data_IF_034840057764
#
_entry.id   IF_034840057764
#
_cell.length_a   1.000
_cell.length_b   1.000
_cell.length_c   1.000
_cell.angle_alpha   90.00
_cell.angle_beta   90.00
_cell.angle_gamma   90.00
#
_symmetry.space_group_name_H-M   'P 1'
#
loop_
_entity.id
_entity.type
_entity.pdbx_description
1 polymer ?
#
# COMPACT_ATOMS: atom_id res chain seq x y z
N UNK A 1 -19.28 -48.10 39.59
CA UNK A 1 -18.63 -47.73 40.64
C UNK A 1 -18.35 -46.06 40.78
N UNK A 2 -18.68 -45.20 41.79
CA UNK A 2 -18.50 -44.09 42.15
C UNK A 2 -16.85 -43.78 42.59
N UNK A 3 -16.37 -43.14 41.71
CA UNK A 3 -14.75 -42.67 41.87
C UNK A 3 -14.31 -40.80 42.24
N UNK A 4 -13.83 -40.53 42.52
CA UNK A 4 -13.12 -39.50 42.72
C UNK A 4 -11.96 -39.01 42.13
N UNK A 5 -11.53 -38.78 40.62
CA UNK A 5 -10.08 -38.57 40.14
C UNK A 5 -9.71 -36.89 41.30
N UNK A 6 -8.57 -37.02 41.45
CA UNK A 6 -7.66 -35.19 41.47
C UNK A 6 -6.41 -35.44 40.33
N UNK A 7 -6.71 -33.79 40.09
CA UNK A 7 -6.08 -33.48 38.74
C UNK A 7 -4.92 -32.61 39.57
N UNK A 8 -3.86 -33.35 39.66
CA UNK A 8 -2.47 -32.68 39.98
C UNK A 8 -1.60 -32.20 38.63
N UNK A 9 -1.13 -31.13 38.71
CA UNK A 9 -0.46 -30.70 37.92
C UNK A 9 1.09 -30.23 39.04
N UNK A 10 2.09 -30.25 37.69
CA UNK A 10 2.94 -30.17 38.41
C UNK A 10 4.16 -28.62 37.50
N UNK A 11 4.00 -28.31 39.01
CA UNK A 11 4.68 -26.55 38.65
C UNK A 11 6.06 -26.60 39.07
N UNK A 12 6.64 -25.52 39.40
CA UNK A 12 7.91 -24.71 39.42
C UNK A 12 8.18 -25.09 41.35
N UNK A 13 7.29 -25.00 42.08
CA UNK A 13 7.07 -25.35 43.27
C UNK A 13 7.05 -26.80 43.75
N UNK A 14 6.68 -28.09 42.72
CA UNK A 14 6.44 -29.10 43.17
C UNK A 14 4.86 -29.22 42.28
N UNK A 15 4.70 -30.39 42.81
CA UNK A 15 3.16 -31.03 42.45
C UNK A 15 1.72 -30.58 43.18
N UNK A 16 0.69 -29.81 43.21
CA UNK A 16 -0.24 -29.55 43.22
C UNK A 16 -1.57 -29.65 42.42
N UNK A 17 -2.61 -30.03 43.58
CA UNK A 17 -4.04 -30.44 42.82
C UNK A 17 -4.90 -28.99 42.64
N UNK A 18 -5.28 -29.06 41.22
CA UNK A 18 -5.73 -28.31 40.73
C UNK A 18 -7.55 -28.39 39.97
N UNK A 19 -7.91 -29.27 40.48
CA UNK A 19 -9.11 -29.72 40.61
C UNK A 19 -10.01 -31.19 41.03
N UNK A 20 -10.67 -31.63 40.90
CA UNK A 20 -11.71 -33.05 40.97
C UNK A 20 -12.52 -33.47 39.73
N UNK A 21 -12.15 -34.43 39.47
CA UNK A 21 -13.06 -35.03 38.32
C UNK A 21 -14.02 -36.15 38.99
N UNK A 22 -15.45 -35.89 39.08
CA UNK A 22 -16.30 -37.16 39.61
C UNK A 22 -16.57 -37.96 38.50
N UNK A 23 -17.12 -39.46 38.75
CA UNK A 23 -17.60 -40.55 38.01
C UNK A 23 -18.95 -40.04 37.58
N UNK A 24 -19.80 -39.64 38.46
CA UNK A 24 -21.57 -39.46 38.97
C UNK A 24 -21.89 -37.68 38.35
N UNK A 25 -20.67 -36.43 38.60
CA UNK A 25 -21.33 -35.50 37.64
C UNK A 25 -21.37 -35.32 36.65
N UNK A 26 -22.30 -34.79 35.60
CA UNK A 26 -22.91 -34.35 34.50
C UNK A 26 -21.54 -33.36 33.58
N UNK A 27 -21.16 -32.52 34.51
CA UNK A 27 -19.97 -31.67 34.50
C UNK A 27 -18.72 -32.22 34.08
N UNK A 28 -18.41 -33.32 35.13
CA UNK A 28 -17.07 -34.41 35.59
C UNK A 28 -16.18 -33.40 36.31
N UNK A 29 -15.83 -32.55 35.50
CA UNK A 29 -14.62 -32.08 36.31
C UNK A 29 -14.78 -30.49 36.87
N UNK A 30 -14.19 -30.40 38.41
CA UNK A 30 -14.32 -29.03 38.76
C UNK A 30 -12.87 -28.35 39.08
N UNK A 31 -12.73 -27.45 38.73
CA UNK A 31 -11.44 -26.53 38.63
C UNK A 31 -11.61 -25.74 40.14
N UNK A 32 -10.56 -25.68 40.80
CA UNK A 32 -10.76 -24.84 41.73
C UNK A 32 -9.52 -23.50 41.81
N UNK A 33 -9.11 -23.19 40.68
CA UNK A 33 -8.60 -21.94 40.29
C UNK A 33 -9.62 -21.00 39.60
N UNK A 34 -9.62 -19.95 39.70
CA UNK A 34 -10.29 -18.59 39.14
C UNK A 34 -9.46 -18.27 37.96
N UNK A 35 -9.77 -17.59 36.98
CA UNK A 35 -8.94 -16.71 35.78
C UNK A 35 -7.59 -15.92 36.01
N UNK A 36 -8.19 -14.65 37.15
CA UNK A 36 -7.02 -14.24 37.77
C UNK A 36 -5.77 -14.49 37.95
N UNK A 37 -5.70 -15.92 38.98
CA UNK A 37 -5.01 -17.04 39.86
C UNK A 37 -3.75 -17.50 38.29
N UNK A 38 -4.56 -18.06 37.29
CA UNK A 38 -4.19 -18.47 36.11
C UNK A 38 -3.35 -16.96 35.32
N UNK A 39 -3.86 -16.67 35.20
CA UNK A 39 -3.05 -14.88 34.28
C UNK A 39 -2.06 -14.89 35.32
N UNK A 40 -2.06 -14.78 36.58
CA UNK A 40 -0.89 -14.48 37.21
C UNK A 40 0.56 -15.85 37.21
N UNK A 41 0.18 -16.40 37.21
CA UNK A 41 1.18 -17.76 36.97
C UNK A 41 1.22 -17.54 35.77
N UNK A 42 0.67 -17.43 34.65
CA UNK A 42 1.25 -17.25 33.36
C UNK A 42 2.08 -16.43 33.32
N UNK A 43 1.89 -15.27 33.82
CA UNK A 43 2.78 -13.60 34.19
C UNK A 43 4.26 -14.28 35.12
N UNK A 44 4.13 -14.99 35.68
CA UNK A 44 5.06 -15.78 36.84
C UNK A 44 6.01 -16.48 35.99
N UNK A 45 5.58 -17.34 35.11
CA UNK A 45 6.02 -18.55 34.22
C UNK A 45 6.83 -18.18 33.00
N UNK A 46 6.67 -16.79 32.19
CA UNK A 46 6.82 -15.77 31.88
C UNK A 46 8.73 -15.10 32.15
N UNK A 47 8.46 -14.39 33.34
CA UNK A 47 9.10 -14.28 33.76
C UNK A 47 10.82 -14.89 34.05
N UNK A 48 12.08 -13.99 33.14
CA UNK A 48 13.13 -14.97 33.27
C UNK A 48 13.22 -15.82 31.53
N UNK A 49 12.09 -16.34 31.29
CA UNK A 49 12.14 -16.84 30.22
C UNK A 49 12.97 -16.27 28.72
N UNK A 50 13.45 -17.05 28.04
CA UNK A 50 14.12 -16.26 26.92
C UNK A 50 13.08 -16.68 25.40
N UNK A 51 12.75 -15.83 24.79
CA UNK A 51 11.55 -16.15 23.55
C UNK A 51 12.35 -16.00 22.42
N UNK A 52 11.94 -17.09 21.54
CA UNK A 52 12.73 -16.41 20.08
C UNK A 52 11.71 -16.11 19.37
N UNK A 53 12.17 -15.03 18.54
CA UNK A 53 11.16 -13.68 18.19
C UNK A 53 11.77 -14.13 16.58
N UNK A 54 10.54 -14.83 15.49
CA UNK A 54 10.62 -14.23 14.10
C UNK A 54 10.23 -13.27 13.78
N UNK A 55 11.25 -12.76 12.95
CA UNK A 55 10.97 -11.49 12.40
C UNK A 55 11.27 -11.33 10.46
N UNK A 56 11.07 -10.57 9.68
CA UNK A 56 11.73 -9.66 8.79
C UNK A 56 12.06 -8.46 8.17
N UNK A 57 13.31 -8.05 7.65
CA UNK A 57 13.40 -6.71 7.65
C UNK A 57 12.30 -6.62 6.37
N UNK A 58 11.71 -5.13 7.01
CA UNK A 58 10.64 -4.78 6.69
C UNK A 58 10.78 -3.41 6.83
N UNK A 59 10.72 -1.95 5.96
CA UNK A 59 10.92 -0.83 6.69
C UNK A 59 9.79 -0.06 6.98
N UNK A 60 8.96 1.13 7.71
CA UNK A 60 10.58 1.24 8.82
C UNK A 60 9.87 0.25 10.06
N UNK A 61 9.16 -1.01 10.04
CA UNK A 61 8.95 -1.71 11.12
C UNK A 61 10.12 -2.87 11.65
N UNK A 62 11.39 -3.33 11.02
CA UNK A 62 12.08 -3.99 11.49
C UNK A 62 13.41 -3.87 10.10
N UNK A 63 14.47 -3.02 10.63
CA UNK A 63 15.99 -2.65 9.82
C UNK A 63 16.92 -2.79 10.57
N UNK A 64 17.74 -2.89 9.75
CA UNK A 64 19.24 -3.65 10.39
C UNK A 64 20.05 -1.78 11.06
N UNK A 65 20.42 -1.69 11.84
CA UNK A 65 20.85 -0.29 12.71
C UNK A 65 21.84 -0.14 11.94
N UNK A 66 22.01 1.06 11.57
CA UNK A 66 23.99 1.65 11.16
C UNK A 66 24.85 2.07 11.86
N UNK A 67 25.84 1.36 12.12
CA UNK A 67 26.38 1.69 13.33
C UNK A 67 28.09 1.37 13.05
N UNK A 68 28.85 2.81 13.56
CA UNK A 68 30.45 2.38 13.43
C UNK A 68 31.27 0.90 13.85
N UNK A 69 29.81 0.77 15.15
CA UNK A 69 30.70 -0.44 15.88
C UNK A 69 30.09 -1.37 15.58
N UNK A 70 30.24 -3.08 15.42
CA UNK A 70 29.87 -4.33 14.86
C UNK A 70 28.70 -4.55 16.04
N UNK A 71 27.29 -4.47 15.92
CA UNK A 71 26.04 -4.81 16.94
C UNK A 71 26.20 -6.29 17.16
N UNK A 72 25.56 -7.15 18.29
CA UNK A 72 25.50 -8.03 18.25
C UNK A 72 24.05 -8.15 18.69
N UNK A 73 23.23 -9.30 18.59
CA UNK A 73 22.62 -9.86 19.03
C UNK A 73 20.87 -8.55 18.57
N UNK A 74 19.80 -8.87 19.65
CA UNK A 74 19.35 -7.82 19.45
C UNK A 74 19.37 -6.48 18.76
N UNK A 75 20.82 -5.95 19.19
CA UNK A 75 20.85 -4.34 19.16
C UNK A 75 20.85 -4.15 17.71
N UNK A 76 21.61 -4.99 16.65
CA UNK A 76 21.58 -5.37 15.71
C UNK A 76 20.26 -4.38 14.60
N UNK A 77 19.01 -4.66 15.73
CA UNK A 77 18.00 -4.57 14.49
C UNK A 77 17.07 -3.13 15.36
N UNK A 78 16.75 -1.88 14.58
CA UNK A 78 16.10 -1.32 14.99
C UNK A 78 14.47 -0.88 13.55
N UNK A 79 13.50 -0.45 15.02
CA UNK A 79 12.18 -0.11 13.69
C UNK A 79 11.61 -0.38 14.85
N UNK A 80 9.88 -0.30 14.31
CA UNK A 80 8.48 0.35 15.10
C UNK A 80 8.12 -1.60 15.99
N UNK A 81 8.45 -2.53 15.47
CA UNK A 81 7.98 -3.69 15.59
C UNK A 81 9.14 -4.28 17.03
N UNK A 82 10.50 -3.87 16.57
CA UNK A 82 11.18 -3.86 17.67
C UNK A 82 11.29 -3.08 18.81
N UNK A 83 10.78 -1.80 18.55
CA UNK A 83 10.72 -1.10 20.19
C UNK A 83 9.43 -1.96 20.75
N UNK A 84 8.19 -2.10 20.00
CA UNK A 84 6.77 -3.15 20.33
C UNK A 84 7.17 -4.08 21.34
N UNK A 85 8.13 -4.87 20.79
CA UNK A 85 8.77 -6.29 21.13
C UNK A 85 9.25 -5.98 22.78
N UNK A 86 10.22 -4.78 22.70
CA UNK A 86 10.74 -4.34 23.86
C UNK A 86 10.02 -4.02 24.97
N UNK A 87 9.21 -2.78 24.61
CA UNK A 87 8.12 -2.90 25.30
C UNK A 87 6.97 -3.77 25.97
N UNK A 88 6.67 -4.63 25.42
CA UNK A 88 5.92 -5.84 25.82
C UNK A 88 7.20 -7.17 26.85
N UNK A 89 8.00 -7.10 26.33
CA UNK A 89 9.18 -8.10 27.10
C UNK A 89 9.00 -7.22 28.45
N UNK A 90 9.81 -5.79 28.79
CA UNK A 90 9.59 -4.95 29.75
C UNK A 90 8.53 -4.98 30.23
N UNK A 91 7.20 -5.26 29.88
CA UNK A 91 5.90 -5.10 30.83
C UNK A 91 5.25 -6.34 31.50
N UNK A 92 5.99 -7.28 30.96
CA UNK A 92 5.88 -8.74 31.11
C UNK A 92 6.97 -9.87 31.90
N UNK A 93 8.65 -9.26 31.99
CA UNK A 93 9.68 -9.34 32.82
C UNK A 93 9.71 -10.98 31.89
N UNK A 94 9.97 -10.88 30.24
CA UNK A 94 10.40 -11.70 30.12
C UNK A 94 11.71 -11.94 29.13
N UNK A 95 12.68 -12.19 28.85
CA UNK A 95 13.89 -11.86 27.56
C UNK A 95 13.74 -12.36 26.51
N UNK A 96 14.03 -11.67 25.83
CA UNK A 96 13.82 -12.16 24.12
C UNK A 96 15.34 -12.12 23.23
N UNK A 97 15.13 -13.04 21.97
CA UNK A 97 16.08 -13.25 20.81
C UNK A 97 15.38 -12.60 19.82
N UNK A 98 15.76 -12.17 19.29
CA UNK A 98 15.47 -11.82 17.38
C UNK A 98 16.11 -12.14 16.52
N UNK A 99 15.46 -13.31 15.38
CA UNK A 99 15.81 -14.11 14.70
C UNK A 99 15.26 -13.68 13.21
N UNK A 100 16.03 -13.65 12.09
CA UNK A 100 15.57 -13.11 11.07
C UNK A 100 15.33 -14.39 10.42
N UNK A 101 13.71 -14.74 9.88
CA UNK A 101 13.27 -15.41 9.24
C UNK A 101 14.18 -16.13 8.04
N UNK A 102 14.57 -17.45 7.52
CA UNK A 102 15.93 -18.09 7.09
C UNK A 102 15.07 -17.78 5.40
N UNK A 103 14.48 -17.88 5.11
CA UNK A 103 13.53 -17.64 4.08
C UNK A 103 13.82 -16.39 3.11
N UNK A 104 13.66 -15.68 4.21
CA UNK A 104 12.84 -14.22 3.72
C UNK A 104 11.35 -14.04 3.78
N UNK A 105 10.96 -14.84 4.07
CA UNK A 105 9.11 -14.82 3.23
C UNK A 105 8.17 -15.01 4.84
N UNK A 106 7.19 -14.30 4.83
CA UNK A 106 6.23 -13.76 5.85
C UNK A 106 5.32 -15.11 5.95
N UNK A 107 5.18 -16.38 5.21
CA UNK A 107 4.63 -17.60 4.88
C UNK A 107 3.58 -17.35 3.86
N UNK A 108 3.60 -18.29 3.17
CA UNK A 108 2.36 -18.86 2.58
C UNK A 108 1.99 -20.43 2.17
N UNK A 109 1.08 -20.78 2.55
CA UNK A 109 0.41 -22.31 2.24
C UNK A 109 0.95 -22.83 0.62
N UNK A 110 1.71 -23.75 0.44
CA UNK A 110 1.86 -24.22 -0.81
C UNK A 110 1.24 -25.18 -0.52
N UNK A 111 -0.10 -25.38 -1.84
CA UNK A 111 -0.99 -26.25 -2.38
C UNK A 111 -0.76 -27.69 -3.02
N UNK A 112 0.61 -27.36 -3.11
CA UNK A 112 0.83 -28.76 -3.88
C UNK A 112 1.98 -29.84 -2.71
N UNK A 113 2.25 -29.23 -2.19
CA UNK A 113 2.91 -30.28 -1.07
C UNK A 113 2.31 -30.20 0.40
N UNK A 114 1.30 -29.02 0.15
CA UNK A 114 0.37 -29.03 1.34
C UNK A 114 1.81 -28.57 2.67
N UNK A 115 2.54 -27.51 2.73
CA UNK A 115 3.35 -26.95 4.02
C UNK A 115 3.35 -25.65 3.52
N UNK A 116 3.50 -25.43 4.52
CA UNK A 116 3.58 -23.90 5.26
C UNK A 116 5.16 -23.43 5.10
N UNK A 117 5.27 -21.84 4.80
CA UNK A 117 7.06 -21.61 4.33
C UNK A 117 7.11 -20.30 5.67
N UNK A 118 8.04 -19.15 5.56
CA UNK A 118 8.26 -18.40 5.81
C UNK A 118 8.01 -18.29 7.45
N UNK A 119 8.29 -17.22 7.96
CA UNK A 119 7.15 -17.08 9.71
C UNK A 119 6.27 -17.99 10.30
N UNK A 120 5.26 -18.39 9.23
CA UNK A 120 4.14 -18.92 9.49
C UNK A 120 4.78 -20.69 10.00
N UNK A 121 5.54 -21.10 8.66
CA UNK A 121 6.27 -22.40 9.11
C UNK A 121 7.59 -22.39 10.39
N UNK A 122 8.06 -21.84 11.09
CA UNK A 122 8.76 -21.28 12.12
C UNK A 122 8.13 -21.33 13.10
N UNK A 123 6.66 -20.90 13.48
CA UNK A 123 5.70 -20.99 14.37
C UNK A 123 5.08 -22.74 14.41
N UNK A 124 4.82 -23.09 13.19
CA UNK A 124 4.42 -24.79 13.26
C UNK A 124 5.22 -25.24 13.44
N UNK A 125 6.39 -25.28 12.94
CA UNK A 125 7.68 -26.28 14.03
C UNK A 125 8.12 -25.86 15.17
N UNK A 126 7.88 -25.02 15.73
CA UNK A 126 8.68 -24.66 17.25
C UNK A 126 9.57 -23.71 17.11
N UNK A 127 10.11 -23.82 16.18
CA UNK A 127 11.68 -23.04 15.67
C UNK A 127 11.43 -21.56 16.33
N UNK A 128 10.48 -21.06 16.32
CA UNK A 128 9.85 -19.42 16.68
C UNK A 128 9.03 -19.45 17.89
N UNK A 129 9.12 -19.00 18.76
CA UNK A 129 7.97 -19.19 19.95
C UNK A 129 6.93 -17.79 19.66
N UNK A 130 7.29 -16.80 18.91
CA UNK A 130 6.69 -15.71 18.78
C UNK A 130 7.15 -14.94 17.27
N UNK A 131 6.14 -15.00 16.12
CA UNK A 131 6.12 -13.73 15.20
C UNK A 131 5.99 -12.46 15.42
N UNK A 132 6.80 -11.56 15.08
CA UNK A 132 5.95 -10.58 15.34
C UNK A 132 7.13 -9.12 14.38
N UNK A 133 5.84 -8.83 13.71
CA UNK A 133 6.23 -8.34 12.07
C UNK A 133 5.04 -7.62 11.67
N UNK A 134 4.97 -6.40 10.35
CA UNK A 134 3.93 -6.14 9.54
C UNK A 134 3.16 -7.57 8.64
N UNK A 135 2.57 -8.54 9.76
CA UNK A 135 2.37 -9.96 8.78
C UNK A 135 0.73 -9.66 9.31
N UNK A 136 0.61 -9.69 7.71
CA UNK A 136 -1.22 -9.30 7.56
C UNK A 136 -1.70 -10.65 8.19
N UNK A 137 -3.17 -10.50 8.86
CA UNK A 137 -3.80 -11.77 9.18
C UNK A 137 -5.01 -11.82 8.22
N UNK A 138 -4.67 -13.17 7.63
CA UNK A 138 -5.72 -14.05 6.33
C UNK A 138 -6.21 -14.94 6.83
N UNK A 139 -7.62 -15.29 6.44
CA UNK A 139 -8.39 -16.50 6.92
C UNK A 139 -6.85 -17.81 6.67
N UNK A 140 -6.35 -18.08 5.86
CA UNK A 140 -5.54 -19.26 5.56
C UNK A 140 -4.41 -19.28 6.49
N UNK A 141 -4.07 -18.12 7.45
CA UNK A 141 -2.97 -17.94 8.43
C UNK A 141 -3.58 -18.48 9.65
N UNK A 142 -4.80 -17.63 9.80
CA UNK A 142 -5.64 -18.00 11.07
C UNK A 142 -5.84 -19.03 11.43
N UNK A 143 -6.06 -20.20 10.20
CA UNK A 143 -6.49 -21.70 10.16
C UNK A 143 -4.94 -22.39 11.03
N UNK A 144 -4.03 -21.75 10.27
CA UNK A 144 -2.54 -22.33 10.86
C UNK A 144 -2.07 -21.99 12.36
N UNK A 145 -1.93 -20.67 12.79
CA UNK A 145 -2.01 -20.02 13.69
C UNK A 145 -2.61 -19.31 14.90
N UNK A 146 -2.98 -18.96 15.70
CA UNK A 146 -3.24 -18.08 16.63
C UNK A 146 -2.27 -16.52 16.44
N UNK A 147 -3.69 -15.47 15.94
CA UNK A 147 -3.05 -13.94 16.10
C UNK A 147 -3.58 -13.59 17.66
N UNK A 148 -2.96 -12.55 18.05
CA UNK A 148 -3.16 -11.51 18.91
C UNK A 148 -4.32 -10.47 17.95
N UNK A 149 -5.20 -9.55 18.62
CA UNK A 149 -5.89 -8.36 18.25
C UNK A 149 -4.67 -7.49 17.30
N UNK A 150 -4.94 -7.02 16.40
CA UNK A 150 -4.28 -6.67 15.80
C UNK A 150 -4.48 -4.84 15.82
N UNK A 151 -2.93 -4.25 16.10
CA UNK A 151 -2.30 -3.38 16.76
C UNK A 151 -2.44 -1.94 16.14
N UNK A 152 -2.48 -2.36 14.26
CA UNK A 152 -2.69 -1.32 13.17
C UNK A 152 -3.59 -1.66 12.15
N UNK A 153 -4.15 -1.10 12.37
CA UNK A 153 -5.29 -0.57 11.07
C UNK A 153 -4.57 -0.58 9.88
N UNK A 154 -4.30 -0.96 8.47
CA UNK A 154 -3.95 -0.65 7.29
C UNK A 154 -5.02 -1.41 6.48
N UNK A 155 -5.18 -0.55 5.10
CA UNK A 155 -6.04 -0.59 4.05
C UNK A 155 -4.61 -0.59 2.63
N UNK A 156 -5.79 -1.08 1.65
CA UNK A 156 -5.13 -1.21 0.46
C UNK A 156 -5.01 0.88 -0.47
N UNK A 157 -3.93 1.35 -0.50
CA UNK A 157 -3.43 2.19 -1.36
C UNK A 157 -3.03 2.11 -2.81
N UNK A 158 -3.46 2.92 -3.68
CA UNK A 158 -2.26 2.89 -4.84
C UNK A 158 -1.52 4.11 -4.80
N UNK A 159 -0.73 3.78 -5.22
CA UNK A 159 0.62 4.52 -5.23
C UNK A 159 0.83 4.55 -7.10
N UNK A 160 0.50 6.15 -6.87
CA UNK A 160 1.25 6.65 -8.96
C UNK A 160 1.95 7.81 -8.24
N UNK A 161 2.88 8.04 -10.04
CA UNK A 161 3.68 9.46 -9.74
C UNK A 161 2.91 10.43 -9.83
N UNK A 162 3.26 10.89 -9.15
CA UNK A 162 2.91 12.59 -9.26
C UNK A 162 3.03 12.75 -10.99
N UNK A 163 1.70 13.71 -11.17
CA UNK A 163 2.18 14.13 -12.86
C UNK A 163 2.75 15.53 -12.37
N UNK A 164 3.30 15.50 -13.97
CA UNK A 164 4.27 16.48 -13.98
C UNK A 164 3.67 17.85 -14.71
N UNK A 165 3.01 18.90 -14.54
CA UNK A 165 2.44 19.88 -15.14
C UNK A 165 3.69 20.35 -16.05
N UNK A 166 3.25 20.31 -17.45
CA UNK A 166 4.11 20.71 -18.99
C UNK A 166 3.82 22.08 -18.79
N UNK A 167 4.88 22.76 -19.03
CA UNK A 167 4.69 24.80 -19.40
C UNK A 167 3.63 24.66 -20.22
N UNK A 168 3.22 25.75 -19.96
CA UNK A 168 1.94 26.44 -21.05
C UNK A 168 2.34 26.81 -22.59
N UNK A 169 2.02 25.50 -23.34
CA UNK A 169 2.49 25.63 -24.64
C UNK A 169 2.35 26.91 -25.20
N UNK A 170 3.25 28.08 -25.47
CA UNK A 170 3.22 29.12 -26.48
C UNK A 170 1.72 29.48 -27.32
N UNK A 171 1.52 28.37 -27.88
CA UNK A 171 0.58 28.12 -28.94
C UNK A 171 -0.38 27.14 -28.47
N UNK A 172 -1.15 27.81 -26.92
CA UNK A 172 -2.10 27.03 -26.78
C UNK A 172 -3.62 27.70 -26.98
N UNK A 173 -3.37 28.70 -27.64
CA UNK A 173 -4.66 29.90 -28.14
C UNK A 173 -5.01 29.08 -29.68
N UNK A 174 -4.01 28.71 -29.77
CA UNK A 174 -4.25 27.69 -31.61
C UNK A 174 -4.97 26.40 -31.51
N UNK A 175 -4.68 25.95 -30.27
CA UNK A 175 -5.23 24.31 -29.85
C UNK A 175 -6.74 24.11 -29.77
N UNK A 176 -7.69 25.33 -29.93
CA UNK A 176 -8.94 25.00 -29.72
C UNK A 176 -9.66 24.63 -31.16
N UNK A 177 -8.53 24.84 -32.40
CA UNK A 177 -8.72 24.58 -33.89
C UNK A 177 -7.97 23.09 -33.98
N UNK A 178 -8.18 22.17 -35.01
CA UNK A 178 -7.46 21.62 -35.65
C UNK A 178 -6.75 22.33 -36.93
N UNK A 179 -5.26 21.86 -37.46
CA UNK A 179 -4.61 22.41 -38.33
C UNK A 179 -5.21 22.25 -39.84
N UNK A 180 -6.25 21.33 -39.95
CA UNK A 180 -7.17 21.65 -40.98
C UNK A 180 -7.78 22.14 -41.09
N UNK A 181 -8.45 23.37 -39.87
CA UNK A 181 -9.64 24.07 -40.10
C UNK A 181 -8.64 25.49 -40.25
N UNK A 182 -7.37 25.66 -39.76
CA UNK A 182 -6.51 26.51 -39.91
C UNK A 182 -6.40 26.48 -41.56
N UNK A 183 -6.08 25.41 -42.25
CA UNK A 183 -5.52 25.50 -43.78
C UNK A 183 -6.96 25.58 -44.41
N UNK A 184 -8.35 25.24 -44.41
CA UNK A 184 -8.88 25.54 -44.49
C UNK A 184 -9.38 26.77 -44.47
N UNK A 185 -9.53 27.25 -43.58
CA UNK A 185 -9.76 29.24 -43.87
C UNK A 185 -8.59 29.77 -44.32
N UNK A 186 -7.59 29.89 -44.10
CA UNK A 186 -6.52 30.15 -45.10
C UNK A 186 -6.32 29.66 -46.61
N UNK A 187 -6.81 28.75 -46.98
CA UNK A 187 -7.20 28.65 -48.69
C UNK A 187 -8.74 29.11 -48.61
N UNK A 188 -9.75 29.27 -48.05
CA UNK A 188 -11.58 29.48 -48.36
C UNK A 188 -10.71 30.99 -48.68
N UNK A 189 -10.17 32.11 -47.30
CA UNK A 189 -9.96 33.84 -47.65
C UNK A 189 -9.14 33.65 -48.85
N UNK A 190 -7.99 32.90 -49.72
CA UNK A 190 -7.31 32.83 -50.96
C UNK A 190 -8.21 32.59 -52.32
N UNK A 191 -8.74 31.92 -51.90
CA UNK A 191 -10.29 31.57 -52.81
C UNK A 191 -11.03 32.43 -52.92
N UNK A 192 -11.57 32.83 -52.23
CA UNK A 192 -12.61 34.07 -51.87
C UNK A 192 -11.99 35.20 -52.31
N UNK A 193 -10.56 35.81 -52.40
CA UNK A 193 -9.78 37.10 -52.58
C UNK A 193 -9.85 36.98 -54.30
N UNK A 194 -9.48 35.62 -54.74
CA UNK A 194 -9.40 35.31 -56.15
C UNK A 194 -10.76 35.30 -56.74
N UNK A 195 -11.73 34.71 -56.58
CA UNK A 195 -12.68 35.23 -56.73
C UNK A 195 -13.40 36.12 -56.79
N UNK A 196 -13.59 37.34 -55.60
CA UNK A 196 -13.18 38.21 -56.41
C UNK A 196 -13.12 39.22 -57.48
N UNK A 197 -11.57 39.22 -57.31
CA UNK A 197 -10.66 39.56 -58.48
C UNK A 197 -11.51 39.12 -60.12
N UNK A 198 -11.86 38.10 -60.11
CA UNK A 198 -12.02 37.57 -61.68
C UNK A 198 -13.79 37.68 -61.57
N UNK A 199 -14.39 38.42 -60.70
CA UNK A 199 -15.56 38.85 -60.94
C UNK A 199 -15.51 39.89 -61.16
N UNK A 200 -14.54 40.86 -60.34
CA UNK A 200 -14.67 42.45 -60.77
C UNK A 200 -14.03 42.73 -62.43
N UNK A 201 -13.57 41.19 -62.59
CA UNK A 201 -12.71 41.43 -64.34
C UNK A 201 -14.19 41.51 -65.15
N UNK A 202 -15.05 40.14 -64.94
CA UNK A 202 -15.94 39.90 -65.72
C UNK A 202 -17.16 41.10 -65.29
N UNK A 203 -17.31 41.79 -64.93
CA UNK A 203 -18.18 42.76 -64.46
C UNK A 203 -18.26 44.04 -65.27
N UNK A 204 -18.78 44.24 -65.97
CA UNK A 204 -18.60 45.42 -67.19
C UNK A 204 -18.63 47.17 -66.22
N UNK A 205 -19.46 47.02 -65.41
CA UNK A 205 -19.47 48.25 -64.54
C UNK A 205 -18.20 48.60 -63.67
N UNK A 206 -17.80 47.49 -63.56
CA UNK A 206 -16.11 47.66 -62.75
C UNK A 206 -15.01 48.05 -63.28
N UNK A 207 -15.35 47.97 -64.73
CA UNK A 207 -14.04 48.34 -65.55
C UNK A 207 -14.11 50.34 -65.40
N UNK A 208 -12.39 50.80 -65.46
CA UNK A 208 -12.20 51.91 -65.36
C UNK A 208 -12.42 53.26 -66.46
N UNK A 209 -13.98 53.15 -67.07
CA UNK A 209 -14.78 53.62 -67.89
C UNK A 209 -15.87 53.98 -67.52
N UNK A 210 -15.99 54.55 -66.19
CA UNK A 210 -17.08 55.42 -66.02
C UNK A 210 -16.16 56.63 -65.72
N UNK A 211 -16.35 57.77 -65.95
CA UNK A 211 -15.74 58.97 -65.55
C UNK A 211 -16.84 60.02 -64.50
N UNK A 212 -16.76 60.16 -63.65
CA UNK A 212 -17.60 61.11 -63.07
C UNK A 212 -17.82 62.34 -63.72
N UNK A 213 -18.75 62.91 -63.08
CA UNK A 213 -19.19 64.64 -63.45
C UNK A 213 -18.19 65.67 -63.87
N UNK A 214 -16.86 65.29 -62.94
CA UNK A 214 -16.08 66.18 -63.17
C UNK A 214 -14.52 65.62 -64.30
N UNK A 215 -14.68 64.10 -64.91
CA UNK A 215 -13.84 63.67 -65.51
C UNK A 215 -12.67 63.30 -64.94
N UNK A 216 -12.55 63.13 -63.67
CA UNK A 216 -11.99 62.13 -63.10
C UNK A 216 -11.91 60.35 -63.38
N UNK A 217 -11.50 59.43 -63.87
CA UNK A 217 -11.16 58.19 -64.05
C UNK A 217 -11.22 57.60 -62.53
N UNK A 218 -12.28 56.76 -62.51
CA UNK A 218 -11.99 55.89 -61.21
C UNK A 218 -11.94 54.81 -61.30
N UNK A 219 -10.61 54.54 -60.51
CA UNK A 219 -9.65 53.08 -60.32
C UNK A 219 -10.72 52.00 -59.74
N UNK A 220 -10.67 50.88 -60.34
CA UNK A 220 -11.45 49.76 -60.21
C UNK A 220 -10.96 49.55 -58.49
N UNK A 221 -11.52 49.41 -57.53
CA UNK A 221 -11.73 49.16 -56.38
C UNK A 221 -11.02 47.51 -56.36
N UNK A 222 -10.95 47.32 -56.63
CA UNK A 222 -11.36 45.53 -56.70
C UNK A 222 -9.70 44.83 -57.37
N UNK A 223 -8.65 45.27 -57.10
CA UNK A 223 -7.31 45.32 -57.41
C UNK A 223 -6.63 43.95 -56.29
N UNK A 224 -5.94 43.36 -57.16
CA UNK A 224 -5.57 42.18 -56.66
C UNK A 224 -5.66 42.15 -54.98
N UNK A 225 -4.57 43.41 -54.89
CA UNK A 225 -4.28 43.70 -53.46
C UNK A 225 -5.30 44.20 -52.59
N UNK A 226 -6.23 44.83 -53.05
CA UNK A 226 -7.24 44.86 -52.11
C UNK A 226 -8.65 44.03 -51.67
N UNK A 227 -8.38 43.10 -53.14
CA UNK A 227 -9.33 41.98 -52.72
C UNK A 227 -8.46 41.03 -51.39
N UNK A 228 -7.42 41.02 -51.36
CA UNK A 228 -6.41 40.12 -50.17
C UNK A 228 -6.29 41.05 -49.04
N UNK A 229 -6.87 42.37 -48.66
CA UNK A 229 -7.01 43.10 -47.58
C UNK A 229 -8.35 43.21 -46.86
#
# INVERSE_FOLDING_TARGET
TEFVLYIIELGPLGIRKIGTWNSTLPEGINFTRTYSQKQREIEANLKNKTLTITTILSNPYCMRKESAVPLTGNDQFEGYVVDLIHEISKALGFNYKIQLVPDGNYGSFNKQNGEWNGMIRELLEQRADLAVADLTITFEREQAVDFTMPFMNLGVSVLYRKPVKQPPNLFSFLSPLSLDVWIYMATAYLGVSVLLFILARFTPYEWPAYSDAHGEKIESQFTLMNCMW
#
